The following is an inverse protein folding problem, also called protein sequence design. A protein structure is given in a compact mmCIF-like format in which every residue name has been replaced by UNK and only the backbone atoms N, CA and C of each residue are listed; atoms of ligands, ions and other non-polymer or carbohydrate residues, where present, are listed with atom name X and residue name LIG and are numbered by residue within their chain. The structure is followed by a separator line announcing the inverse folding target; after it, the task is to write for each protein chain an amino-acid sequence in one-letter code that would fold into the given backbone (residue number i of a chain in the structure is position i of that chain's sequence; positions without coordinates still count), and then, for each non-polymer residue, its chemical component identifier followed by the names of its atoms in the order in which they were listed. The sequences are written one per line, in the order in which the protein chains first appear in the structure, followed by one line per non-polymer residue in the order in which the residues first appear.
data_IF_955985162876
#
_entry.id   IF_955985162876
#
_cell.length_a   1.000
_cell.length_b   1.000
_cell.length_c   1.000
_cell.angle_alpha   90.00
_cell.angle_beta   90.00
_cell.angle_gamma   90.00
#
_symmetry.space_group_name_H-M   'P 1'
#
loop_
_entity.id
_entity.type
_entity.pdbx_description
1 polymer ?
#
# COMPACT_ATOMS: atom_id res chain seq x y z
N UNK A 1 -143.93 -77.53 -211.98
CA UNK A 1 -143.17 -78.89 -211.81
C UNK A 1 -143.06 -78.80 -209.80
N UNK A 2 -142.60 -79.69 -209.29
CA UNK A 2 -142.30 -79.45 -207.58
C UNK A 2 -140.45 -79.00 -207.45
N UNK A 3 -139.79 -79.29 -208.30
CA UNK A 3 -138.25 -79.23 -208.60
C UNK A 3 -138.46 -77.56 -208.16
N UNK A 4 -138.91 -76.77 -208.91
CA UNK A 4 -138.24 -75.34 -209.02
C UNK A 4 -138.76 -75.12 -207.67
N UNK A 5 -139.47 -75.00 -206.61
CA UNK A 5 -139.85 -75.04 -205.60
C UNK A 5 -138.73 -75.47 -204.30
N UNK A 6 -138.35 -76.79 -204.39
CA UNK A 6 -137.02 -76.80 -203.59
C UNK A 6 -136.04 -75.75 -203.99
N UNK A 7 -135.83 -75.89 -205.02
CA UNK A 7 -134.28 -74.93 -205.58
C UNK A 7 -134.28 -73.68 -204.97
N UNK A 8 -136.10 -73.07 -204.94
CA UNK A 8 -136.14 -71.64 -204.46
C UNK A 8 -135.53 -71.89 -202.85
N UNK A 9 -136.35 -72.91 -202.12
CA UNK A 9 -136.27 -72.49 -200.82
C UNK A 9 -134.52 -73.40 -200.43
N UNK A 10 -133.84 -74.09 -201.21
CA UNK A 10 -132.80 -74.10 -201.15
C UNK A 10 -131.55 -72.70 -201.28
N UNK A 11 -132.01 -72.18 -202.53
CA UNK A 11 -131.40 -71.01 -202.30
C UNK A 11 -131.68 -69.59 -201.24
N UNK A 12 -132.85 -69.90 -200.78
CA UNK A 12 -133.24 -68.60 -199.35
C UNK A 12 -132.49 -69.07 -198.01
N UNK A 13 -132.48 -70.50 -197.49
CA UNK A 13 -131.31 -70.86 -197.13
C UNK A 13 -129.70 -70.40 -196.73
N UNK A 14 -128.95 -70.38 -198.44
CA UNK A 14 -127.67 -70.07 -198.54
C UNK A 14 -127.61 -68.59 -198.58
N UNK A 15 -128.78 -67.55 -198.41
CA UNK A 15 -128.81 -66.36 -198.93
C UNK A 15 -129.12 -66.18 -197.07
N UNK A 16 -129.79 -66.90 -196.48
CA UNK A 16 -129.88 -66.83 -194.76
C UNK A 16 -128.36 -67.28 -194.03
N UNK A 17 -127.56 -68.34 -194.55
CA UNK A 17 -126.55 -68.49 -193.83
C UNK A 17 -125.20 -67.18 -194.61
N UNK A 18 -125.40 -66.79 -195.78
CA UNK A 18 -124.47 -65.87 -196.07
C UNK A 18 -124.91 -64.83 -194.63
N UNK A 19 -125.77 -64.18 -194.95
CA UNK A 19 -125.92 -63.21 -193.71
C UNK A 19 -125.63 -63.73 -192.25
N UNK A 20 -125.96 -64.89 -191.95
CA UNK A 20 -125.41 -65.45 -190.58
C UNK A 20 -124.17 -65.32 -190.82
N UNK A 21 -123.08 -65.58 -191.27
CA UNK A 21 -121.74 -65.76 -192.14
C UNK A 21 -121.83 -63.85 -191.55
N UNK A 22 -122.26 -63.56 -192.30
CA UNK A 22 -121.47 -61.44 -191.81
C UNK A 22 -121.98 -61.04 -190.97
N UNK A 23 -123.27 -61.60 -190.23
CA UNK A 23 -122.99 -61.47 -188.49
C UNK A 23 -122.35 -61.61 -187.41
N UNK A 24 -121.95 -63.10 -187.85
CA UNK A 24 -121.00 -63.40 -187.26
C UNK A 24 -119.29 -63.12 -187.29
N UNK A 25 -118.66 -62.57 -188.30
CA UNK A 25 -117.93 -61.58 -188.86
C UNK A 25 -118.13 -60.17 -188.40
N UNK A 26 -118.83 -59.51 -188.58
CA UNK A 26 -118.91 -58.22 -187.86
C UNK A 26 -118.82 -58.30 -186.37
N UNK A 27 -119.83 -59.34 -185.82
CA UNK A 27 -119.72 -59.35 -184.08
C UNK A 27 -118.36 -59.79 -183.82
N UNK A 28 -117.78 -60.71 -184.61
CA UNK A 28 -116.24 -61.11 -184.46
C UNK A 28 -115.23 -59.80 -184.83
N UNK A 29 -115.54 -59.09 -185.42
CA UNK A 29 -114.39 -58.00 -185.44
C UNK A 29 -114.75 -56.72 -184.56
N UNK A 30 -116.22 -56.67 -183.70
CA UNK A 30 -116.52 -55.58 -182.92
C UNK A 30 -115.89 -56.11 -181.41
N UNK A 31 -116.04 -57.38 -181.41
CA UNK A 31 -115.09 -58.82 -180.28
C UNK A 31 -113.84 -58.06 -180.39
N UNK A 32 -113.24 -58.15 -181.28
CA UNK A 32 -111.45 -58.19 -182.28
C UNK A 32 -110.99 -56.48 -181.34
N UNK A 33 -111.96 -55.71 -181.59
CA UNK A 33 -111.42 -54.14 -181.64
C UNK A 33 -111.64 -54.00 -179.65
N UNK A 34 -112.76 -54.38 -179.96
CA UNK A 34 -113.22 -54.23 -178.16
C UNK A 34 -111.78 -55.09 -176.91
N UNK A 35 -111.18 -56.12 -177.40
CA UNK A 35 -110.49 -56.83 -176.92
C UNK A 35 -108.80 -55.87 -176.82
N UNK A 36 -108.91 -55.39 -178.28
CA UNK A 36 -107.81 -54.77 -178.72
C UNK A 36 -107.50 -53.13 -177.29
N UNK A 37 -108.86 -52.57 -177.22
CA UNK A 37 -108.96 -51.02 -176.98
C UNK A 37 -108.93 -51.65 -175.06
N UNK A 38 -109.62 -52.94 -174.80
CA UNK A 38 -109.60 -53.37 -173.56
C UNK A 38 -108.05 -53.63 -173.19
N UNK A 39 -107.26 -54.30 -173.68
CA UNK A 39 -105.77 -54.65 -173.96
C UNK A 39 -105.02 -53.40 -173.42
N UNK A 40 -105.30 -52.62 -174.61
CA UNK A 40 -104.53 -50.85 -174.39
C UNK A 40 -105.13 -49.85 -173.00
N UNK A 41 -105.96 -50.24 -172.79
CA UNK A 41 -106.55 -49.46 -171.39
C UNK A 41 -105.29 -50.54 -170.69
N UNK A 42 -105.50 -51.24 -170.25
CA UNK A 42 -104.69 -52.47 -169.53
C UNK A 42 -103.33 -52.29 -169.80
N UNK A 43 -102.84 -52.00 -170.96
CA UNK A 43 -101.09 -51.12 -170.99
C UNK A 43 -101.15 -50.00 -169.95
N UNK A 44 -101.91 -49.28 -170.72
CA UNK A 44 -101.84 -47.54 -170.58
C UNK A 44 -102.05 -47.75 -168.74
N UNK A 45 -103.10 -48.53 -168.00
CA UNK A 45 -102.82 -48.67 -166.53
C UNK A 45 -101.79 -49.47 -165.91
N UNK A 46 -100.94 -50.64 -166.47
CA UNK A 46 -100.06 -50.76 -165.94
C UNK A 46 -98.68 -50.22 -165.81
N UNK A 47 -98.59 -49.21 -167.14
CA UNK A 47 -97.36 -48.27 -167.77
C UNK A 47 -97.02 -46.93 -166.57
N UNK A 48 -98.79 -46.96 -165.91
CA UNK A 48 -99.16 -45.55 -164.98
C UNK A 48 -98.39 -46.33 -163.65
N UNK A 49 -99.42 -47.35 -163.05
CA UNK A 49 -99.01 -48.32 -161.96
C UNK A 49 -96.78 -48.84 -162.00
N UNK A 50 -96.76 -48.90 -162.62
CA UNK A 50 -94.93 -49.12 -162.97
C UNK A 50 -94.47 -48.16 -162.43
N UNK A 51 -94.94 -47.19 -163.39
CA UNK A 51 -94.53 -45.86 -162.71
C UNK A 51 -94.44 -44.96 -161.53
N UNK A 52 -95.82 -45.85 -160.89
CA UNK A 52 -96.15 -45.14 -159.44
C UNK A 52 -94.93 -46.14 -159.08
N UNK A 53 -95.09 -47.08 -158.57
CA UNK A 53 -94.09 -48.34 -158.67
C UNK A 53 -92.52 -47.77 -158.12
N UNK A 54 -91.92 -47.46 -159.42
CA UNK A 54 -90.83 -46.95 -159.72
C UNK A 54 -90.65 -45.64 -158.78
N UNK A 55 -91.30 -44.52 -158.87
CA UNK A 55 -91.41 -43.07 -157.90
C UNK A 55 -91.30 -43.60 -156.34
N UNK A 56 -91.98 -44.72 -156.06
CA UNK A 56 -92.58 -44.63 -154.58
C UNK A 56 -91.30 -46.10 -154.33
N UNK A 57 -90.43 -47.10 -154.85
CA UNK A 57 -89.59 -47.10 -154.63
C UNK A 57 -88.34 -46.67 -154.28
N UNK A 58 -87.77 -45.71 -155.37
CA UNK A 58 -87.06 -44.73 -155.46
C UNK A 58 -87.02 -43.78 -154.00
N UNK A 59 -88.42 -43.54 -153.50
CA UNK A 59 -88.59 -42.11 -152.53
C UNK A 59 -88.18 -43.28 -151.45
N UNK A 60 -88.32 -44.29 -151.05
CA UNK A 60 -88.17 -45.30 -150.12
C UNK A 60 -86.60 -45.47 -149.99
N UNK A 61 -86.33 -45.79 -150.74
CA UNK A 61 -84.62 -45.80 -151.32
C UNK A 61 -84.19 -44.53 -150.85
N UNK A 62 -84.75 -43.20 -151.28
CA UNK A 62 -83.69 -42.28 -150.59
C UNK A 62 -83.80 -41.89 -149.55
N UNK A 63 -84.91 -42.08 -148.97
CA UNK A 63 -85.41 -42.39 -147.22
C UNK A 63 -84.53 -43.13 -146.63
N UNK A 64 -84.21 -44.02 -147.59
CA UNK A 64 -83.58 -45.45 -146.44
C UNK A 64 -81.87 -45.55 -146.71
N UNK A 65 -81.27 -44.14 -147.66
CA UNK A 65 -80.01 -43.91 -147.86
C UNK A 65 -79.87 -42.58 -146.85
N UNK A 66 -80.94 -41.60 -146.55
CA UNK A 66 -80.60 -40.46 -145.53
C UNK A 66 -81.21 -40.85 -144.34
N UNK A 67 -81.69 -42.28 -143.53
CA UNK A 67 -81.70 -42.87 -142.75
C UNK A 67 -80.07 -44.07 -142.47
N UNK A 68 -79.77 -44.10 -143.46
CA UNK A 68 -78.22 -44.40 -143.12
C UNK A 68 -76.96 -43.73 -142.94
N UNK A 69 -77.35 -42.57 -143.51
CA UNK A 69 -76.16 -41.58 -143.85
C UNK A 69 -76.50 -40.68 -141.97
N UNK A 70 -77.76 -40.56 -141.39
CA UNK A 70 -77.96 -40.32 -139.98
C UNK A 70 -77.40 -41.06 -139.24
N UNK A 71 -77.62 -42.65 -139.45
CA UNK A 71 -77.36 -43.15 -138.42
C UNK A 71 -75.49 -43.35 -138.39
N UNK A 72 -74.79 -43.33 -139.94
CA UNK A 72 -73.45 -43.21 -139.84
C UNK A 72 -72.87 -41.74 -139.26
N UNK A 73 -73.32 -40.70 -138.91
CA UNK A 73 -73.29 -39.71 -138.63
C UNK A 73 -73.26 -39.87 -136.82
N UNK A 74 -74.19 -40.85 -136.35
CA UNK A 74 -74.64 -40.97 -134.95
C UNK A 74 -73.32 -41.72 -134.67
N UNK A 75 -73.42 -42.83 -135.26
CA UNK A 75 -71.70 -43.71 -135.18
C UNK A 75 -70.55 -43.17 -134.73
N UNK A 76 -70.47 -41.82 -135.77
CA UNK A 76 -68.94 -41.16 -136.00
C UNK A 76 -69.06 -40.24 -134.13
N UNK A 77 -70.25 -39.44 -134.19
CA UNK A 77 -70.73 -38.93 -132.76
C UNK A 77 -69.91 -39.90 -131.82
N UNK A 78 -70.14 -41.29 -131.31
CA UNK A 78 -70.12 -42.15 -130.49
C UNK A 78 -68.64 -42.53 -130.74
N UNK A 79 -68.15 -42.92 -131.80
CA UNK A 79 -66.32 -42.85 -131.74
C UNK A 79 -66.08 -41.69 -131.70
N UNK A 80 -66.34 -40.33 -131.58
CA UNK A 80 -65.64 -39.33 -131.10
C UNK A 80 -65.42 -38.90 -129.91
N UNK A 81 -67.28 -39.21 -129.36
CA UNK A 81 -67.11 -39.32 -127.73
C UNK A 81 -66.60 -40.32 -126.81
N UNK A 82 -65.82 -41.29 -127.72
CA UNK A 82 -65.33 -42.90 -126.87
C UNK A 82 -63.46 -42.44 -127.44
N UNK A 83 -63.23 -42.19 -128.42
CA UNK A 83 -62.10 -41.26 -128.89
C UNK A 83 -61.97 -40.41 -127.66
N UNK A 84 -62.68 -39.17 -127.20
CA UNK A 84 -62.53 -38.14 -126.43
C UNK A 84 -62.41 -38.59 -124.96
N UNK A 85 -62.95 -39.89 -124.46
CA UNK A 85 -62.77 -40.20 -123.42
C UNK A 85 -61.74 -41.13 -123.22
N UNK A 86 -61.14 -42.18 -124.11
CA UNK A 86 -59.81 -42.91 -124.29
C UNK A 86 -58.68 -41.62 -124.08
N UNK A 87 -58.55 -40.09 -125.24
CA UNK A 87 -57.69 -39.73 -124.79
C UNK A 87 -57.25 -38.72 -123.35
N UNK A 88 -59.11 -38.52 -122.93
CA UNK A 88 -58.68 -37.98 -121.17
C UNK A 88 -58.51 -39.31 -120.26
N UNK A 89 -58.65 -40.03 -120.22
CA UNK A 89 -58.07 -41.46 -119.41
C UNK A 89 -56.69 -41.49 -119.69
N UNK A 90 -56.11 -41.39 -121.02
CA UNK A 90 -54.29 -41.40 -121.11
C UNK A 90 -53.82 -40.25 -120.62
N UNK A 91 -54.71 -39.09 -120.79
CA UNK A 91 -54.20 -37.67 -119.95
C UNK A 91 -54.24 -37.97 -118.06
N UNK A 92 -55.26 -38.55 -117.74
CA UNK A 92 -55.49 -38.69 -116.56
C UNK A 92 -54.22 -40.11 -116.14
N UNK A 93 -54.04 -40.72 -116.83
CA UNK A 93 -53.05 -42.05 -116.48
C UNK A 93 -51.78 -41.53 -116.61
N UNK A 94 -51.08 -40.45 -117.23
CA UNK A 94 -50.13 -39.23 -117.91
C UNK A 94 -49.65 -38.53 -116.14
N UNK A 95 -50.93 -38.06 -116.15
CA UNK A 95 -50.91 -37.02 -114.97
C UNK A 95 -50.82 -37.90 -113.78
N UNK A 96 -51.44 -38.92 -113.45
CA UNK A 96 -51.28 -40.00 -112.12
C UNK A 96 -49.60 -40.20 -111.73
N UNK A 97 -49.55 -40.87 -112.65
CA UNK A 97 -48.01 -41.79 -112.94
C UNK A 97 -46.75 -39.58 -112.86
N UNK A 98 -47.13 -38.87 -113.26
CA UNK A 98 -46.23 -37.93 -112.52
C UNK A 98 -46.21 -37.41 -111.25
N UNK A 99 -47.61 -37.74 -110.79
CA UNK A 99 -48.21 -36.93 -109.36
C UNK A 99 -47.32 -38.14 -108.42
N UNK A 100 -47.31 -39.54 -108.63
CA UNK A 100 -46.80 -40.98 -108.18
C UNK A 100 -45.62 -40.34 -108.14
N UNK A 101 -44.62 -39.94 -109.47
CA UNK A 101 -43.34 -39.68 -109.30
C UNK A 101 -42.62 -38.42 -108.33
N UNK A 102 -43.99 -37.54 -108.70
CA UNK A 102 -43.57 -36.21 -107.82
C UNK A 102 -43.51 -36.35 -106.02
N UNK A 103 -44.50 -37.40 -105.41
CA UNK A 103 -44.49 -37.77 -104.67
C UNK A 103 -43.63 -38.78 -103.90
N UNK A 104 -43.10 -39.69 -104.98
CA UNK A 104 -42.31 -40.34 -104.79
C UNK A 104 -40.89 -39.64 -104.27
N UNK A 105 -40.36 -38.78 -105.31
CA UNK A 105 -39.35 -37.57 -105.25
C UNK A 105 -38.94 -36.38 -103.61
N UNK A 106 -40.68 -36.39 -103.39
CA UNK A 106 -40.49 -35.39 -102.17
C UNK A 106 -40.27 -36.87 -100.70
N UNK A 107 -40.90 -37.82 -100.93
CA UNK A 107 -40.61 -39.10 -99.64
C UNK A 107 -38.74 -39.12 -99.83
N UNK A 108 -38.25 -39.30 -101.00
CA UNK A 108 -36.89 -39.63 -101.17
C UNK A 108 -35.87 -38.12 -100.43
N UNK A 109 -36.49 -37.10 -101.12
CA UNK A 109 -35.97 -35.98 -100.58
C UNK A 109 -36.32 -35.63 -98.82
N UNK A 110 -37.72 -36.14 -98.14
CA UNK A 110 -37.95 -36.08 -96.88
C UNK A 110 -37.19 -36.98 -95.87
N UNK A 111 -36.30 -38.13 -96.86
CA UNK A 111 -36.01 -39.54 -96.03
C UNK A 111 -34.26 -38.65 -96.13
N UNK A 112 -33.77 -38.50 -96.75
CA UNK A 112 -32.39 -37.68 -97.11
C UNK A 112 -31.89 -36.28 -96.25
N UNK A 113 -33.25 -35.23 -96.21
CA UNK A 113 -32.85 -33.84 -95.49
C UNK A 113 -33.38 -35.44 -93.84
N UNK A 114 -34.01 -35.82 -93.29
CA UNK A 114 -33.85 -36.66 -91.97
C UNK A 114 -32.59 -37.47 -91.95
N UNK A 115 -32.00 -37.65 -92.89
CA UNK A 115 -30.80 -38.54 -92.52
C UNK A 115 -29.22 -37.45 -92.36
N UNK A 116 -29.29 -36.18 -93.16
CA UNK A 116 -28.32 -34.98 -92.99
C UNK A 116 -28.79 -34.51 -91.62
N UNK A 117 -29.65 -34.26 -90.83
CA UNK A 117 -30.04 -33.81 -90.04
C UNK A 117 -29.54 -34.92 -88.69
N UNK A 118 -29.80 -35.88 -88.90
CA UNK A 118 -29.47 -37.03 -87.91
C UNK A 118 -27.51 -37.11 -88.37
N UNK A 119 -27.14 -36.93 -89.25
CA UNK A 119 -25.69 -36.83 -89.29
C UNK A 119 -24.99 -35.30 -89.02
N UNK A 120 -25.47 -34.31 -89.01
CA UNK A 120 -25.15 -32.96 -87.99
C UNK A 120 -25.59 -33.26 -87.01
N UNK A 121 -26.34 -34.18 -85.87
CA UNK A 121 -26.60 -33.82 -84.66
C UNK A 121 -25.80 -35.26 -84.17
N UNK A 122 -24.84 -36.30 -85.25
CA UNK A 122 -24.23 -36.80 -84.78
C UNK A 122 -22.79 -36.55 -84.52
N UNK A 123 -22.20 -35.45 -85.32
CA UNK A 123 -21.04 -34.48 -86.03
C UNK A 123 -20.84 -33.80 -84.58
N UNK A 124 -22.28 -32.94 -84.32
CA UNK A 124 -21.76 -31.70 -83.01
C UNK A 124 -21.99 -32.83 -82.06
N UNK A 125 -22.57 -33.85 -81.63
CA UNK A 125 -22.39 -35.10 -80.49
C UNK A 125 -20.91 -35.19 -80.25
N UNK A 126 -20.32 -35.44 -81.58
CA UNK A 126 -18.75 -35.94 -81.46
C UNK A 126 -17.49 -34.94 -80.91
N UNK A 127 -18.18 -33.70 -82.01
CA UNK A 127 -17.17 -32.41 -81.37
C UNK A 127 -17.71 -31.89 -79.81
N UNK A 128 -19.07 -31.97 -78.93
CA UNK A 128 -19.23 -31.59 -77.80
C UNK A 128 -18.38 -32.72 -76.86
N UNK A 129 -18.60 -34.30 -77.25
CA UNK A 129 -17.76 -34.94 -76.40
C UNK A 129 -16.16 -34.95 -76.25
N UNK A 130 -15.74 -34.51 -77.62
CA UNK A 130 -14.25 -34.06 -77.80
C UNK A 130 -13.79 -33.25 -76.97
N UNK A 131 -14.65 -31.63 -77.00
CA UNK A 131 -14.67 -30.66 -75.76
C UNK A 131 -14.49 -30.87 -74.60
N UNK A 132 -15.68 -31.91 -74.26
CA UNK A 132 -15.56 -32.65 -72.85
C UNK A 132 -14.32 -33.00 -72.48
N UNK A 133 -13.59 -33.98 -73.30
CA UNK A 133 -12.49 -34.58 -72.99
C UNK A 133 -11.67 -34.03 -72.84
N UNK A 134 -11.04 -33.11 -73.42
CA UNK A 134 -10.17 -31.76 -74.03
C UNK A 134 -10.80 -31.11 -72.89
N UNK A 135 -11.27 -30.51 -72.07
CA UNK A 135 -11.71 -29.58 -70.73
C UNK A 135 -11.57 -30.59 -69.33
N UNK A 136 -11.93 -32.03 -69.81
CA UNK A 136 -11.58 -32.72 -68.82
C UNK A 136 -10.17 -33.03 -68.45
N UNK A 137 -9.16 -33.45 -69.58
CA UNK A 137 -7.57 -33.28 -69.83
C UNK A 137 -7.49 -32.34 -69.39
N UNK A 138 -7.63 -30.95 -69.81
CA UNK A 138 -7.36 -29.29 -69.32
C UNK A 138 -7.21 -29.27 -67.62
N UNK A 139 -8.14 -29.62 -67.30
CA UNK A 139 -8.86 -29.66 -65.63
C UNK A 139 -7.63 -30.54 -64.87
N UNK A 140 -7.42 -31.98 -65.82
CA UNK A 140 -6.27 -32.89 -64.58
C UNK A 140 -4.91 -32.01 -64.98
N UNK A 141 -4.45 -31.88 -66.03
CA UNK A 141 -3.18 -31.25 -65.81
C UNK A 141 -2.98 -29.56 -65.15
N UNK A 142 -4.25 -29.19 -64.94
CA UNK A 142 -4.34 -28.03 -64.36
C UNK A 142 -4.41 -28.49 -62.68
N UNK A 143 -5.15 -29.49 -61.78
CA UNK A 143 -5.00 -30.05 -61.21
C UNK A 143 -3.15 -30.75 -60.78
N UNK A 144 -2.85 -31.12 -61.75
CA UNK A 144 -1.51 -31.42 -61.52
C UNK A 144 -0.07 -30.16 -61.25
N UNK A 145 -0.31 -29.44 -62.09
CA UNK A 145 0.46 -27.78 -61.83
C UNK A 145 0.03 -27.33 -60.68
N UNK A 146 -1.41 -27.01 -60.16
CA UNK A 146 -1.76 -26.76 -58.63
C UNK A 146 -0.95 -27.84 -57.60
N UNK A 147 -1.34 -29.23 -57.63
CA UNK A 147 -0.57 -29.98 -56.80
C UNK A 147 1.01 -29.92 -57.01
N UNK A 148 2.08 -29.28 -57.61
CA UNK A 148 2.84 -29.31 -57.68
C UNK A 148 3.45 -27.88 -57.25
N UNK A 149 2.99 -27.44 -57.16
CA UNK A 149 3.12 -25.81 -57.13
C UNK A 149 3.04 -25.53 -55.53
N UNK A 150 1.55 -26.51 -55.03
CA UNK A 150 0.97 -26.74 -53.20
C UNK A 150 2.00 -27.45 -53.04
N UNK A 151 2.68 -28.76 -53.33
CA UNK A 151 3.61 -29.34 -52.63
C UNK A 151 5.37 -28.43 -52.86
N UNK A 152 5.44 -27.30 -53.41
CA UNK A 152 6.82 -26.85 -53.35
C UNK A 152 6.22 -25.31 -52.65
N UNK A 153 4.92 -25.22 -52.02
CA UNK A 153 4.61 -24.31 -50.90
C UNK A 153 4.83 -24.98 -49.55
N UNK A 154 4.38 -26.57 -49.63
CA UNK A 154 4.24 -27.53 -48.48
C UNK A 154 5.87 -26.85 -48.06
N UNK A 155 6.97 -27.63 -49.14
CA UNK A 155 8.02 -27.94 -48.88
C UNK A 155 8.70 -26.47 -48.18
N UNK A 156 8.80 -25.18 -48.95
CA UNK A 156 9.61 -24.00 -48.40
C UNK A 156 8.50 -23.58 -46.75
N UNK A 157 7.37 -24.09 -46.51
CA UNK A 157 6.95 -23.59 -45.81
C UNK A 157 7.25 -24.77 -44.63
N UNK A 158 7.47 -25.83 -44.36
CA UNK A 158 8.60 -26.90 -43.59
C UNK A 158 9.83 -26.17 -43.52
N UNK A 159 10.39 -25.84 -44.40
CA UNK A 159 11.77 -24.81 -44.28
C UNK A 159 11.29 -23.65 -43.63
N UNK A 160 10.38 -22.72 -43.38
CA UNK A 160 10.81 -22.15 -42.83
C UNK A 160 10.13 -22.24 -41.08
N UNK A 161 9.28 -23.48 -40.95
CA UNK A 161 9.06 -23.60 -39.78
C UNK A 161 10.53 -24.31 -39.29
N UNK A 162 11.03 -24.97 -39.91
CA UNK A 162 12.51 -25.69 -39.32
C UNK A 162 13.54 -24.48 -38.96
N UNK A 163 13.59 -23.46 -40.01
CA UNK A 163 14.26 -22.05 -39.39
C UNK A 163 13.56 -21.56 -37.72
N UNK A 164 12.66 -21.64 -37.92
CA UNK A 164 11.69 -20.67 -36.71
C UNK A 164 12.01 -21.66 -35.62
N UNK A 165 12.35 -23.19 -35.59
CA UNK A 165 12.29 -23.99 -34.77
C UNK A 165 13.98 -23.57 -34.51
N UNK A 166 14.59 -23.62 -35.17
CA UNK A 166 16.12 -23.67 -35.21
C UNK A 166 16.61 -22.54 -34.20
N UNK A 167 16.09 -21.49 -34.46
CA UNK A 167 15.63 -20.00 -34.16
C UNK A 167 15.47 -19.96 -32.49
N UNK A 168 14.05 -20.53 -32.47
CA UNK A 168 13.66 -20.27 -30.96
C UNK A 168 14.32 -21.94 -30.09
N UNK A 169 14.77 -22.48 -30.78
CA UNK A 169 15.45 -23.50 -30.01
C UNK A 169 17.23 -22.90 -29.37
N UNK A 170 17.66 -21.74 -30.23
CA UNK A 170 18.97 -21.30 -30.43
C UNK A 170 18.45 -19.64 -28.83
N UNK A 171 17.22 -19.29 -29.16
CA UNK A 171 16.89 -18.69 -28.18
C UNK A 171 16.50 -18.96 -26.81
N UNK A 172 15.94 -20.42 -26.60
CA UNK A 172 16.37 -20.99 -25.28
C UNK A 172 17.16 -21.81 -24.83
N UNK A 173 18.40 -22.21 -25.50
CA UNK A 173 19.44 -22.57 -25.21
C UNK A 173 20.39 -20.98 -24.44
N UNK A 174 19.95 -19.82 -25.08
CA UNK A 174 20.75 -19.00 -24.70
C UNK A 174 19.85 -18.26 -23.37
N UNK A 175 18.63 -17.97 -23.26
CA UNK A 175 17.62 -18.14 -22.10
C UNK A 175 17.76 -19.24 -21.24
N UNK A 176 18.94 -19.88 -20.99
CA UNK A 176 18.77 -21.29 -20.28
C UNK A 176 20.34 -21.20 -19.47
N UNK A 177 20.91 -20.35 -20.89
CA UNK A 177 22.45 -20.36 -20.34
C UNK A 177 22.17 -18.41 -19.59
N UNK A 178 21.73 -18.12 -19.71
CA UNK A 178 21.76 -16.15 -18.42
C UNK A 178 20.24 -17.06 -17.27
N UNK A 179 19.51 -17.70 -17.50
CA UNK A 179 18.75 -18.58 -16.43
C UNK A 179 19.79 -19.07 -14.94
N UNK A 180 20.84 -19.81 -15.78
CA UNK A 180 22.31 -20.78 -15.19
C UNK A 180 22.32 -19.53 -14.17
N UNK A 181 23.58 -18.54 -15.32
CA UNK A 181 24.21 -17.60 -14.33
C UNK A 181 23.32 -16.70 -13.63
N UNK A 182 22.11 -16.29 -13.35
CA UNK A 182 21.09 -15.88 -12.79
C UNK A 182 21.35 -15.93 -11.94
N UNK A 183 20.60 -17.84 -11.53
CA UNK A 183 20.87 -18.53 -10.40
C UNK A 183 21.74 -18.47 -9.68
N UNK A 184 23.00 -18.55 -10.43
CA UNK A 184 24.55 -19.00 -9.35
C UNK A 184 24.82 -17.39 -9.15
N UNK A 185 24.17 -16.84 -9.52
CA UNK A 185 24.50 -15.26 -9.07
C UNK A 185 23.31 -15.03 -7.57
N UNK A 186 22.32 -15.66 -8.44
CA UNK A 186 21.41 -15.03 -6.73
C UNK A 186 21.72 -16.31 -5.32
N UNK A 187 22.57 -17.31 -5.77
CA UNK A 187 23.11 -17.96 -4.88
C UNK A 187 24.28 -17.39 -4.21
N UNK A 188 25.37 -16.70 -4.87
CA UNK A 188 25.95 -16.04 -4.42
C UNK A 188 25.61 -14.80 -3.39
N UNK A 189 24.77 -13.94 -3.43
CA UNK A 189 23.96 -12.73 -3.00
C UNK A 189 23.65 -13.67 -1.90
N UNK A 190 22.66 -14.92 -2.10
CA UNK A 190 22.50 -14.96 -0.63
C UNK A 190 24.04 -15.53 0.30
N UNK A 191 24.45 -16.12 -0.77
CA UNK A 191 25.49 -16.09 0.47
C UNK A 191 26.37 -15.40 1.09
N UNK A 192 26.46 -14.15 0.29
CA UNK A 192 27.02 -12.75 1.12
C UNK A 192 25.52 -12.11 1.99
N UNK A 193 24.80 -12.46 1.42
CA UNK A 193 23.62 -12.06 2.83
C UNK A 193 24.00 -12.65 4.07
N UNK A 194 23.77 -14.08 3.93
CA UNK A 194 24.11 -15.09 4.72
C UNK A 194 25.27 -14.23 5.95
N UNK A 195 26.20 -14.14 5.18
CA UNK A 195 27.69 -13.45 5.62
C UNK A 195 27.51 -12.51 6.42
N UNK A 196 26.58 -11.36 5.77
CA UNK A 196 26.34 -10.33 6.69
C UNK A 196 24.98 -9.99 7.65
N UNK A 197 24.50 -11.02 7.77
CA UNK A 197 23.10 -11.41 8.90
C UNK A 197 24.51 -12.12 9.75
N UNK A 198 25.43 -13.14 9.49
CA UNK A 198 26.49 -13.43 10.60
C UNK A 198 27.39 -12.59 11.16
N UNK A 199 27.74 -11.36 10.38
CA UNK A 199 28.77 -10.48 10.95
C UNK A 199 27.63 -9.54 11.95
N UNK A 200 26.30 -9.11 11.96
CA UNK A 200 25.47 -8.27 12.34
C UNK A 200 25.05 -8.81 13.21
N UNK A 201 25.27 -10.33 13.16
CA UNK A 201 24.94 -11.39 14.96
C UNK A 201 25.78 -10.75 15.68
N UNK A 202 26.99 -11.54 15.37
CA UNK A 202 28.57 -11.35 15.91
C UNK A 202 28.72 -9.88 16.22
N UNK A 203 28.37 -8.85 15.62
CA UNK A 203 28.50 -7.42 16.10
C UNK A 203 27.78 -6.78 17.61
N UNK A 204 26.32 -7.27 17.18
CA UNK A 204 25.25 -7.27 18.32
C UNK A 204 25.70 -8.12 19.41
N UNK A 205 26.39 -9.51 19.38
CA UNK A 205 26.80 -10.33 20.29
C UNK A 205 27.75 -9.06 20.97
N UNK A 206 28.74 -8.76 20.83
CA UNK A 206 29.84 -8.18 21.07
C UNK A 206 29.56 -7.22 21.74
N UNK A 207 28.51 -6.30 21.16
CA UNK A 207 27.89 -4.82 21.54
C UNK A 207 27.47 -5.49 23.05
N UNK A 208 26.49 -6.25 23.35
CA UNK A 208 26.27 -6.74 24.42
C UNK A 208 27.28 -6.94 25.44
N UNK A 209 28.28 -8.10 24.94
CA UNK A 209 29.79 -8.59 26.11
C UNK A 209 30.35 -7.56 26.59
N UNK A 210 30.34 -6.17 25.52
CA UNK A 210 30.82 -4.98 25.87
C UNK A 210 29.97 -4.45 27.00
N UNK A 211 28.69 -4.43 27.00
CA UNK A 211 27.51 -3.68 27.93
C UNK A 211 28.11 -4.42 29.11
N UNK A 212 27.62 -5.52 29.48
CA UNK A 212 27.91 -6.81 30.11
C UNK A 212 29.07 -6.25 30.92
N UNK A 213 30.35 -6.44 30.28
CA UNK A 213 31.20 -5.75 30.53
C UNK A 213 31.60 -4.41 31.38
N UNK A 214 30.78 -3.48 30.95
CA UNK A 214 31.11 -2.24 31.29
C UNK A 214 30.37 -2.16 32.61
N UNK A 215 29.01 -3.09 32.87
CA UNK A 215 28.30 -3.36 34.52
C UNK A 215 28.92 -4.01 35.30
N UNK A 216 30.09 -5.26 34.50
CA UNK A 216 30.74 -5.81 35.24
C UNK A 216 32.18 -4.73 36.47
N UNK A 217 32.31 -3.54 35.28
CA UNK A 217 33.23 -2.46 35.84
C UNK A 217 32.72 -2.03 36.46
N UNK A 218 31.15 -1.38 36.68
CA UNK A 218 30.43 -0.48 37.22
C UNK A 218 30.41 -1.52 38.88
N UNK A 219 29.96 -2.60 39.11
CA UNK A 219 30.05 -3.35 39.85
C UNK A 219 31.06 -3.47 40.53
N UNK A 220 32.58 -4.00 40.44
CA UNK A 220 33.69 -4.41 40.47
C UNK A 220 33.70 -3.11 41.41
N UNK A 221 33.62 -1.66 41.24
CA UNK A 221 34.22 -0.29 41.20
C UNK A 221 33.03 0.23 42.54
N UNK A 222 31.93 -0.53 42.19
CA UNK A 222 30.93 -0.05 43.83
C UNK A 222 31.49 -0.58 44.52
N UNK A 223 31.97 -2.31 44.66
CA UNK A 223 32.59 -3.25 45.79
C UNK A 223 33.93 -2.61 46.02
N UNK A 224 34.29 -1.72 45.51
CA UNK A 224 35.96 -1.35 45.86
C UNK A 224 35.38 -0.27 46.42
N UNK A 225 34.39 0.88 46.16
CA UNK A 225 34.17 1.97 46.97
C UNK A 225 33.55 1.43 48.41
N UNK A 226 32.80 0.08 48.51
CA UNK A 226 32.49 0.27 49.57
C UNK A 226 33.69 -0.49 50.37
N UNK A 227 34.65 -0.95 49.67
CA UNK A 227 35.38 -1.72 50.34
C UNK A 227 36.61 -0.60 50.92
N UNK A 228 36.90 0.48 50.25
CA UNK A 228 37.51 1.39 50.26
C UNK A 228 36.97 2.28 51.91
N UNK A 229 35.40 3.00 52.11
CA UNK A 229 34.32 3.21 52.81
C UNK A 229 34.84 2.57 54.49
N UNK A 230 34.81 1.21 54.18
CA UNK A 230 34.80 0.29 55.19
C UNK A 230 36.50 0.50 55.79
N UNK A 231 37.74 0.64 55.17
CA UNK A 231 38.53 1.17 55.25
C UNK A 231 38.93 2.44 56.15
N UNK A 232 38.41 3.28 55.33
CA UNK A 232 38.79 4.69 55.85
C UNK A 232 37.58 5.18 56.78
N UNK A 233 36.47 4.32 57.35
CA UNK A 233 35.62 4.54 58.24
C UNK A 233 36.65 3.68 59.69
N UNK A 234 37.51 2.48 59.32
CA UNK A 234 38.40 1.80 60.19
C UNK A 234 39.19 2.76 60.59
N UNK A 235 40.24 3.70 59.43
CA UNK A 235 41.35 3.89 59.68
C UNK A 235 40.84 5.52 60.38
N UNK A 236 39.81 5.96 60.27
CA UNK A 236 39.27 6.71 60.86
C UNK A 236 39.07 6.56 62.47
N UNK A 237 38.50 5.49 62.88
CA UNK A 237 38.42 5.13 64.14
C UNK A 237 39.58 4.50 64.94
N UNK A 238 40.81 3.90 64.14
CA UNK A 238 41.98 3.38 64.16
C UNK A 238 42.73 5.17 64.75
N UNK A 239 42.77 6.45 63.81
CA UNK A 239 43.31 7.55 63.90
C UNK A 239 42.73 7.72 65.18
N UNK A 240 40.97 8.51 65.25
CA UNK A 240 40.71 8.63 66.62
C UNK A 240 40.67 8.04 67.80
N UNK A 241 41.12 7.24 67.62
CA UNK A 241 42.07 6.25 69.07
C UNK A 241 42.98 6.71 68.82
N UNK A 242 43.82 6.66 68.37
CA UNK A 242 45.37 7.49 67.94
C UNK A 242 45.65 8.63 69.36
N UNK A 243 44.24 9.56 68.64
CA UNK A 243 44.51 10.62 69.25
C UNK A 243 43.98 10.59 70.45
N UNK A 244 42.78 10.47 71.07
CA UNK A 244 42.63 9.36 71.90
C UNK A 244 44.19 9.23 73.09
N UNK A 245 44.10 8.19 72.66
CA UNK A 245 45.84 7.83 73.74
C UNK A 245 46.27 8.95 74.05
N UNK A 246 46.90 9.18 72.48
CA UNK A 246 48.13 10.60 72.40
C UNK A 246 47.51 11.83 73.52
N UNK A 247 46.08 12.11 73.51
CA UNK A 247 46.00 12.90 74.57
C UNK A 247 45.96 12.37 75.90
N UNK A 248 45.46 11.02 76.24
CA UNK A 248 45.49 10.73 77.35
C UNK A 248 47.26 9.99 78.14
N UNK A 249 48.41 10.26 77.03
CA UNK A 249 49.86 10.45 77.74
C UNK A 249 49.92 11.77 77.53
N UNK A 250 49.82 12.82 76.62
CA UNK A 250 50.00 14.11 77.68
C UNK A 250 49.29 14.91 77.89
N UNK A 251 48.17 14.10 78.32
CA UNK A 251 47.67 14.51 79.80
C UNK A 251 48.24 13.93 80.92
N UNK A 252 48.44 12.80 80.73
CA UNK A 252 49.35 12.56 81.86
C UNK A 252 50.96 13.62 82.04
N UNK A 253 51.49 13.30 81.20
CA UNK A 253 52.43 14.19 80.93
C UNK A 253 52.25 15.45 81.60
N UNK A 254 51.31 16.00 81.50
CA UNK A 254 50.77 17.55 82.22
C UNK A 254 50.16 17.61 83.66
N UNK A 255 49.80 16.56 83.85
CA UNK A 255 49.39 16.00 85.31
C UNK A 255 50.98 15.34 86.13
N UNK A 256 51.83 14.96 85.18
CA UNK A 256 53.25 14.86 85.62
C UNK A 256 54.32 16.03 85.80
N UNK A 257 54.38 16.65 84.85
CA UNK A 257 54.88 18.02 84.87
C UNK A 257 53.97 19.10 86.20
N UNK A 258 52.53 19.07 86.21
CA UNK A 258 52.00 19.47 87.54
C UNK A 258 52.46 19.13 88.54
N UNK A 259 52.79 18.02 89.29
CA UNK A 259 53.51 17.18 90.06
C UNK A 259 54.67 17.03 90.44
N UNK A 260 55.61 17.58 89.37
CA UNK A 260 56.59 17.75 89.36
C UNK A 260 56.93 19.68 89.53
N UNK A 261 56.32 20.12 89.05
CA UNK A 261 56.30 21.56 89.61
C UNK A 261 55.35 21.95 91.45
N UNK A 262 54.31 20.96 91.61
CA UNK A 262 54.36 20.93 92.89
C UNK A 262 55.51 20.41 93.73
N UNK A 263 56.17 19.53 93.72
CA UNK A 263 57.09 19.01 94.16
C UNK A 263 58.29 20.02 94.08
N UNK A 264 58.47 20.94 93.46
CA UNK A 264 59.73 21.78 93.19
C UNK A 264 59.61 23.02 93.76
N UNK A 265 57.88 23.02 94.21
CA UNK A 265 57.14 24.49 95.03
C UNK A 265 57.99 23.63 96.50
N UNK A 266 57.10 23.01 96.52
CA UNK A 266 57.21 22.18 97.86
C UNK A 266 58.75 22.03 98.57
N UNK A 267 59.46 21.90 97.40
CA UNK A 267 60.95 22.06 98.19
C UNK A 267 61.50 23.21 98.15
N UNK A 268 60.93 24.28 97.44
CA UNK A 268 61.21 25.88 97.55
C UNK A 268 60.46 26.10 99.05
N UNK A 269 59.15 25.64 98.89
CA UNK A 269 58.75 26.45 100.50
C UNK A 269 59.14 25.48 101.60
N UNK A 270 59.98 23.97 101.74
CA UNK A 270 60.31 23.73 102.92
C UNK A 270 61.69 24.58 103.00
N UNK A 271 62.62 25.04 101.88
CA UNK A 271 63.94 25.32 101.70
C UNK A 271 63.57 26.95 102.32
N UNK A 272 62.52 27.44 102.39
CA UNK A 272 62.02 28.93 102.70
C UNK A 272 62.09 28.82 104.10
N UNK A 273 61.20 28.05 104.39
CA UNK A 273 61.37 27.56 105.85
C UNK A 273 62.72 27.24 106.67
N UNK A 274 62.92 26.67 106.32
CA UNK A 274 64.63 26.55 106.77
C UNK A 274 65.31 27.34 106.85
N UNK A 275 65.07 28.40 106.02
CA UNK A 275 65.61 29.53 106.13
C UNK A 275 65.08 30.39 107.05
N UNK A 276 63.79 30.30 106.96
CA UNK A 276 62.98 31.19 107.99
C UNK A 276 63.19 31.14 109.57
N UNK A 277 63.10 29.47 109.22
CA UNK A 277 63.60 29.33 110.91
C UNK A 277 64.57 29.55 111.18
N UNK A 278 65.76 29.84 110.76
CA UNK A 278 67.33 30.49 110.53
C UNK A 278 67.25 31.72 110.84
N UNK A 279 66.33 32.68 110.23
CA UNK A 279 65.84 33.82 110.29
C UNK A 279 65.27 33.88 111.79
N UNK A 280 63.86 33.04 111.81
CA UNK A 280 63.63 33.05 113.20
C UNK A 280 64.69 33.42 114.33
N UNK A 281 65.49 32.02 114.38
CA UNK A 281 66.60 31.84 115.73
C UNK A 281 67.08 32.95 115.49
N UNK A 282 67.85 33.47 114.63
CA UNK A 282 68.38 35.00 114.49
C UNK A 282 67.70 36.05 115.00
N UNK A 283 66.53 37.14 114.30
CA UNK A 283 66.10 37.33 115.36
C UNK A 283 65.32 37.13 116.60
N UNK A 284 65.49 36.03 116.99
CA UNK A 284 65.18 35.86 118.46
C UNK A 284 66.71 35.91 119.33
N UNK A 285 67.77 35.45 118.53
CA UNK A 285 68.90 36.08 119.37
C UNK A 285 68.77 37.62 119.48
N UNK A 286 68.81 38.19 118.49
CA UNK A 286 68.88 39.58 118.26
C UNK A 286 67.70 40.33 119.24
N UNK A 287 66.59 39.97 119.42
CA UNK A 287 65.83 40.49 120.19
C UNK A 287 66.26 39.83 122.05
N UNK A 288 66.74 38.94 121.99
CA UNK A 288 67.29 39.05 123.53
C UNK A 288 68.49 39.55 123.84
N UNK A 289 69.40 39.47 122.74
CA UNK A 289 70.63 40.57 123.59
C UNK A 289 69.81 42.40 122.82
N UNK A 290 69.05 42.81 122.54
CA UNK A 290 68.35 43.87 122.46
C UNK A 290 67.67 44.26 124.22
N UNK A 291 66.94 42.97 124.25
CA UNK A 291 66.30 42.97 126.04
C UNK A 291 67.10 43.14 126.58
N UNK A 292 68.44 42.25 126.63
CA UNK A 292 69.55 42.33 127.56
C UNK A 292 69.91 43.55 127.78
N UNK A 293 70.48 44.32 126.39
CA UNK A 293 70.82 45.59 126.65
C UNK A 293 69.82 46.91 127.02
N UNK A 294 68.88 46.24 126.51
CA UNK A 294 67.51 47.67 127.28
C UNK A 294 67.42 47.54 129.42
N UNK A 295 67.73 46.00 129.26
CA UNK A 295 67.79 45.90 130.59
C UNK A 295 69.15 46.34 131.62
N UNK A 296 70.29 46.00 130.89
CA UNK A 296 71.29 46.81 131.44
C UNK A 296 71.39 48.58 131.41
N UNK A 297 70.82 49.32 130.35
CA UNK A 297 70.39 50.41 130.27
C UNK A 297 69.44 50.98 131.19
N UNK A 298 68.28 50.49 131.34
CA UNK A 298 67.42 50.37 132.52
C UNK A 298 68.31 50.34 134.06
N UNK A 299 68.87 49.48 134.35
CA UNK A 299 69.84 49.44 135.49
C UNK A 299 71.09 50.30 135.90
N UNK A 300 71.70 50.76 134.63
CA UNK A 300 72.17 51.93 134.55
C UNK A 300 71.96 53.08 134.76
N UNK A 301 70.68 53.88 133.94
CA UNK A 301 69.62 54.43 134.89
C UNK A 301 69.52 54.74 135.91
N UNK A 302 68.85 53.62 136.60
CA UNK A 302 68.23 53.63 138.24
C UNK A 302 69.57 53.36 138.83
N UNK A 303 70.64 52.98 138.66
CA UNK A 303 71.75 53.28 139.70
C UNK A 303 71.92 55.04 139.47
N UNK A 304 72.37 55.75 138.11
CA UNK A 304 72.67 56.80 138.15
C UNK A 304 71.68 58.04 138.58
N UNK A 305 70.34 57.57 138.86
CA UNK A 305 69.16 58.42 138.84
C UNK A 305 69.59 57.89 140.99
N UNK A 306 69.47 56.81 141.41
CA UNK A 306 69.74 56.96 142.80
C UNK A 306 70.82 57.43 142.83
N UNK A 307 71.99 58.07 142.51
CA UNK A 307 73.26 58.53 142.38
C UNK A 307 72.74 60.08 142.61
N UNK A 308 72.10 60.99 142.06
CA UNK A 308 71.83 61.77 141.47
C UNK A 308 70.33 62.45 142.83
N UNK A 309 69.70 61.33 143.32
CA UNK A 309 68.58 61.68 144.22
C UNK A 309 69.10 61.43 145.41
N UNK A 310 70.17 61.16 145.75
CA UNK A 310 71.23 61.49 146.79
C UNK A 310 72.22 62.62 147.15
N UNK A 311 72.66 63.08 146.24
CA UNK A 311 73.26 64.41 146.19
C UNK A 311 72.25 65.87 146.49
N UNK A 312 71.82 65.42 145.65
CA UNK A 312 70.04 66.63 145.61
C UNK A 312 69.63 67.01 147.17
N UNK A 313 69.55 65.50 147.47
CA UNK A 313 68.73 65.33 149.40
C UNK A 313 70.44 65.82 150.20
N UNK A 314 71.58 65.86 149.52
CA UNK A 314 72.33 66.15 150.70
C UNK A 314 72.28 67.96 150.55
N UNK A 315 72.28 68.13 149.21
CA UNK A 315 72.30 69.65 148.96
C UNK A 315 71.32 70.57 149.90
N UNK A 316 70.12 69.81 149.33
CA UNK A 316 68.40 70.43 150.36
C UNK A 316 68.80 70.38 151.91
N UNK A 317 69.52 69.30 152.66
CA UNK A 317 69.47 69.26 153.70
C UNK A 317 70.38 70.59 154.38
N UNK A 318 71.24 71.21 153.81
CA UNK A 318 72.23 72.28 154.19
C UNK A 318 71.83 73.47 153.86
N UNK A 319 71.02 73.53 153.12
CA UNK A 319 69.84 74.42 152.68
C UNK A 319 68.71 74.97 153.52
N UNK A 320 68.03 73.42 154.32
CA UNK A 320 66.69 73.75 155.18
C UNK A 320 67.75 73.82 156.72
N UNK A 321 68.96 73.15 156.93
CA UNK A 321 69.27 74.07 158.31
C UNK A 321 69.68 75.11 158.52
N UNK A 322 70.16 76.04 157.22
CA UNK A 322 70.58 77.42 157.38
C UNK A 322 69.09 78.63 157.23
N UNK A 323 68.02 77.89 156.89
CA UNK A 323 66.69 78.60 156.71
C UNK A 323 66.33 78.78 158.38
N UNK A 324 66.48 77.38 159.24
CA UNK A 324 65.78 76.82 160.28
C UNK A 324 66.52 78.17 161.79
N UNK A 325 67.93 78.57 161.61
CA UNK A 325 68.73 79.27 162.08
C UNK A 325 67.98 80.49 162.11
N UNK A 326 67.73 81.26 160.61
CA UNK A 326 67.20 82.27 160.95
C UNK A 326 65.72 82.55 161.39
N UNK A 327 64.93 81.96 160.83
CA UNK A 327 63.93 81.61 161.61
C UNK A 327 63.80 81.86 163.34
N UNK A 328 64.24 80.89 163.71
CA UNK A 328 64.91 81.08 165.69
C UNK A 328 64.91 82.18 165.74
N UNK A 329 66.27 82.99 165.26
CA UNK A 329 66.38 84.08 165.73
C UNK A 329 64.88 85.40 165.31
N UNK A 330 64.46 85.38 164.56
CA UNK A 330 63.56 86.31 163.71
C UNK A 330 62.57 85.57 165.30
N UNK A 331 61.82 84.76 165.58
CA UNK A 331 60.97 84.18 166.36
C UNK A 331 61.41 84.97 167.85
N UNK A 332 62.45 85.11 168.07
CA UNK A 332 63.08 85.57 169.60
C UNK A 332 62.72 86.52 169.70
N UNK A 333 62.68 87.85 168.39
CA UNK A 333 62.61 89.36 168.74
C UNK A 333 60.96 89.72 168.53
N UNK A 334 60.24 88.88 167.67
CA UNK A 334 59.01 88.87 167.66
C UNK A 334 58.06 88.95 168.95
N UNK A 335 58.92 87.84 169.98
CA UNK A 335 58.05 87.55 171.20
C UNK A 335 58.67 88.74 172.08
N UNK A 336 59.62 89.63 172.28
CA UNK A 336 59.85 90.59 172.81
C UNK A 336 59.16 91.88 172.96
N UNK A 337 58.94 91.84 171.48
CA UNK A 337 57.71 92.98 171.68
C UNK A 337 56.20 92.68 171.72
N UNK A 338 55.71 91.48 171.33
CA UNK A 338 54.23 91.55 171.18
C UNK A 338 53.34 90.90 172.63
N UNK A 339 54.76 90.00 173.22
CA UNK A 339 54.53 89.45 174.67
C UNK A 339 53.38 90.32 175.63
N UNK A 340 54.03 91.74 175.93
CA UNK A 340 53.78 92.68 176.94
C UNK A 340 51.70 93.06 176.56
N UNK A 341 51.73 93.45 175.21
CA UNK A 341 50.73 94.05 174.71
C UNK A 341 49.86 93.11 174.61
N UNK A 342 50.00 91.61 174.55
CA UNK A 342 49.06 90.41 174.34
C UNK A 342 48.66 89.77 175.69
N UNK A 343 49.08 90.24 177.07
CA UNK A 343 49.11 89.93 178.54
C UNK A 343 47.74 89.65 178.12
N UNK A 344 47.08 88.28 178.68
CA UNK A 344 45.80 88.21 179.17
C UNK A 344 44.77 87.25 177.39
N UNK A 345 46.03 87.52 176.55
CA UNK A 345 45.49 87.04 175.07
C UNK A 345 46.07 86.28 174.44
N UNK A 346 47.44 85.68 175.06
CA UNK A 346 48.15 84.82 174.46
C UNK A 346 47.68 83.59 174.58
N UNK A 347 47.62 82.71 173.17
CA UNK A 347 47.11 81.30 173.02
C UNK A 347 47.95 80.63 173.70
N UNK A 348 47.72 78.91 173.64
CA UNK A 348 48.47 78.41 174.67
C UNK A 348 49.52 77.22 173.68
N UNK A 349 50.45 77.29 173.80
CA UNK A 349 51.90 76.90 173.13
C UNK A 349 52.76 77.88 172.30
N UNK A 350 52.70 78.73 172.28
CA UNK A 350 53.70 79.90 171.41
C UNK A 350 55.29 79.56 172.12
N UNK A 351 55.24 79.35 173.43
CA UNK A 351 55.92 79.26 174.67
C UNK A 351 56.70 78.03 174.40
N UNK A 352 57.99 77.16 173.58
CA UNK A 352 58.37 76.53 173.76
C UNK A 352 59.00 75.45 174.63
N UNK A 353 60.27 76.36 175.66
CA UNK A 353 60.70 75.65 176.76
C UNK A 353 60.49 77.07 177.86
N UNK A 354 60.83 76.40 178.92
CA UNK A 354 61.26 77.26 180.43
C UNK A 354 62.12 78.53 180.14
N UNK A 355 62.62 78.50 179.26
CA UNK A 355 64.02 79.44 179.13
C UNK A 355 62.58 80.93 178.27
N UNK A 356 62.10 80.63 177.31
CA UNK A 356 61.48 81.64 176.67
C UNK A 356 60.13 82.42 177.89
N UNK A 357 59.99 82.03 179.00
CA UNK A 357 59.34 82.56 179.83
C UNK A 357 60.15 83.36 180.76
N UNK A 358 61.39 82.86 180.87
CA UNK A 358 62.41 83.52 181.43
C UNK A 358 63.29 84.86 181.13
N UNK A 359 62.67 85.15 179.51
CA UNK A 359 63.22 87.02 179.51
C UNK A 359 62.02 87.66 179.01
N UNK A 360 61.24 87.25 179.89
CA UNK A 360 59.85 88.09 179.77
C UNK A 360 59.68 88.69 180.95
N UNK A 361 60.55 88.87 181.56
CA UNK A 361 59.98 90.20 182.92
C UNK A 361 59.69 89.17 184.29
N UNK A 362 59.72 89.75 185.60
CA UNK A 362 59.03 89.46 186.86
C UNK A 362 57.37 89.69 186.27
N UNK A 363 57.42 91.20 186.07
CA UNK A 363 55.94 91.45 186.39
C UNK A 363 55.03 90.59 185.42
N UNK A 364 55.27 90.04 184.46
CA UNK A 364 54.79 88.82 183.14
C UNK A 364 54.66 87.88 184.50
N UNK A 365 55.40 87.15 184.59
CA UNK A 365 55.26 86.31 185.53
C UNK A 365 54.22 86.25 186.54
N UNK A 366 54.29 87.14 186.96
CA UNK A 366 53.15 87.13 188.18
C UNK A 366 51.67 86.89 188.00
N UNK A 367 51.47 88.06 186.67
CA UNK A 367 50.09 87.62 185.52
C UNK A 367 49.32 86.44 184.92
N UNK A 368 50.99 86.11 184.60
CA UNK A 368 50.63 84.36 183.48
C UNK A 368 50.28 83.56 184.94
N UNK A 369 51.58 83.41 186.51
CA UNK A 369 50.96 82.17 187.52
C UNK A 369 49.32 82.47 187.85
N UNK A 370 49.13 83.77 188.16
CA UNK A 370 47.32 84.21 188.67
C UNK A 370 46.56 83.57 187.82
N UNK A 371 47.06 82.58 186.16
CA UNK A 371 45.74 82.13 185.91
C UNK A 371 45.56 80.47 185.46
N UNK A 372 47.17 80.11 185.86
CA UNK A 372 47.92 78.93 185.98
C UNK A 372 47.48 78.52 187.60
N UNK A 373 46.73 79.21 188.10
CA UNK A 373 46.59 78.82 190.25
C UNK A 373 45.13 78.32 190.09
N UNK A 374 44.20 78.54 188.95
CA UNK A 374 42.74 77.63 189.02
C UNK A 374 43.02 76.23 188.42
N UNK A 375 44.09 75.59 188.29
CA UNK A 375 44.30 74.70 188.00
C UNK A 375 43.92 74.07 185.93
N UNK A 376 44.28 72.86 185.55
CA UNK A 376 43.74 72.38 184.34
C UNK A 376 42.39 71.92 185.00
N UNK A 377 40.88 72.45 184.67
CA UNK A 377 40.84 73.64 184.33
C UNK A 377 42.16 74.70 183.29
N UNK A 378 42.37 73.98 182.72
CA UNK A 378 43.53 74.68 181.47
C UNK A 378 44.84 74.92 182.29
N UNK A 379 45.57 73.53 182.79
CA UNK A 379 46.88 73.46 181.58
C UNK A 379 47.39 72.02 181.99
N UNK A 380 47.38 70.56 180.68
CA UNK A 380 48.65 70.05 180.56
C UNK A 380 48.76 69.49 178.85
#
# INVERSE_FOLDING_TARGET
SLELRELERKLKSAYMNKERAAQIAEKKAIYDEKMKWEDEVAQEMKEEYDRYLQEETSAELRRNQEKKTYHQELDKQVEEQEKKKQEAYEEFLREKHMIDEIVKKIYEEDQMEKQRKLDKMRETQTYIEEFIKEQAMWRKRRQEEMEEENRKIMEFANMQQQRQDDWMAKVQDTEEKKQRVQNMLAETMEREEQRRKEREQILQDLYLEEQEAMERKKEMAEIEKRIRQRLDLRQAYEKQFALKAAAQQAMREEDEAVRQHILAKLAEDDRIEQLNAQKRRMKQLEHKMAVEKILEDRRKQCIAEKERELEERALEKRRQECIRAIIEEERQKLLKEHAWKLLGFLPRGILKDENDINMLGEDFRLAYQQRRGNELSEES
#
